data_IF_733514077473
#
_entry.id   IF_733514077473
#
_cell.length_a   1.000
_cell.length_b   1.000
_cell.length_c   1.000
_cell.angle_alpha   90.00
_cell.angle_beta   90.00
_cell.angle_gamma   90.00
#
_symmetry.space_group_name_H-M   'P 1'
#
loop_
_entity.id
_entity.type
_entity.pdbx_description
1 polymer ?
#
# COMPACT_ATOMS: atom_id res chain seq x y z
N UNK A 1 -5.41 10.10 18.44
CA UNK A 1 -4.38 10.77 17.44
C UNK A 1 -4.45 12.41 16.95
N UNK A 2 -3.15 13.14 17.32
CA UNK A 2 -3.25 14.28 16.06
C UNK A 2 -2.72 14.59 15.11
N UNK A 3 -2.47 15.10 14.08
CA UNK A 3 -1.95 15.33 13.11
C UNK A 3 -1.33 16.54 13.30
N UNK A 4 0.10 17.09 13.63
CA UNK A 4 0.33 18.30 13.61
C UNK A 4 0.88 19.07 12.24
N UNK A 5 0.55 19.43 11.74
CA UNK A 5 0.93 20.84 10.55
C UNK A 5 2.09 21.54 11.53
N UNK A 6 3.29 21.64 11.11
CA UNK A 6 4.47 22.31 11.19
C UNK A 6 4.41 24.11 11.36
N UNK A 7 4.05 24.82 11.94
CA UNK A 7 4.17 26.36 11.95
C UNK A 7 5.54 26.88 12.15
N UNK A 8 5.85 28.50 10.95
CA UNK A 8 6.76 29.18 11.02
C UNK A 8 7.20 28.99 12.77
N UNK A 9 8.44 28.61 13.07
CA UNK A 9 9.07 28.61 14.54
C UNK A 9 8.65 27.54 15.34
N UNK A 10 8.28 26.79 14.82
CA UNK A 10 7.79 25.12 15.97
C UNK A 10 9.35 24.97 15.68
N UNK A 11 9.10 23.90 16.80
CA UNK A 11 10.44 22.96 16.92
C UNK A 11 9.27 21.65 17.79
N UNK A 12 10.43 20.53 17.81
CA UNK A 12 10.12 19.17 17.96
C UNK A 12 9.85 19.20 19.76
N UNK A 13 10.12 20.23 20.47
CA UNK A 13 10.23 20.18 21.82
C UNK A 13 8.63 21.19 22.03
N UNK A 14 8.49 22.06 21.16
CA UNK A 14 7.52 23.20 21.69
C UNK A 14 6.02 22.40 21.26
N UNK A 15 6.13 21.26 19.82
CA UNK A 15 5.17 20.51 19.43
C UNK A 15 4.62 19.37 20.36
N UNK A 16 6.22 19.00 21.12
CA UNK A 16 5.78 17.71 22.30
C UNK A 16 5.08 18.29 23.47
N UNK A 17 5.37 19.54 23.96
CA UNK A 17 5.11 20.03 24.83
C UNK A 17 3.58 20.69 24.55
N UNK A 18 3.43 21.01 23.71
CA UNK A 18 1.72 21.58 22.90
C UNK A 18 0.68 20.30 23.21
N UNK A 19 1.22 19.57 22.57
CA UNK A 19 0.14 18.03 22.68
C UNK A 19 0.23 16.87 23.89
N UNK A 20 1.61 17.56 24.65
CA UNK A 20 1.91 16.11 26.04
C UNK A 20 2.21 15.32 26.35
N UNK A 21 3.36 15.24 24.95
CA UNK A 21 3.95 13.80 25.16
C UNK A 21 5.82 14.01 24.97
N UNK A 22 6.49 12.94 25.89
CA UNK A 22 8.01 13.14 25.59
C UNK A 22 8.13 13.17 24.20
N UNK A 23 9.24 14.08 24.10
CA UNK A 23 9.82 14.55 23.08
C UNK A 23 10.92 13.16 22.41
N UNK A 24 11.31 12.31 23.11
CA UNK A 24 12.16 10.96 22.82
C UNK A 24 10.79 9.71 21.92
N UNK A 25 9.70 10.15 22.82
CA UNK A 25 8.39 9.41 21.95
C UNK A 25 8.22 10.00 20.64
N UNK A 26 8.07 11.68 20.73
CA UNK A 26 7.44 11.83 19.32
C UNK A 26 8.20 11.50 18.41
N UNK A 27 9.73 11.86 18.55
CA UNK A 27 10.82 11.52 17.76
C UNK A 27 10.61 10.11 16.92
N UNK A 28 10.73 9.21 17.98
CA UNK A 28 10.42 7.91 18.60
C UNK A 28 9.54 7.27 16.69
N UNK A 29 8.24 7.81 17.35
CA UNK A 29 7.03 7.50 16.77
C UNK A 29 7.22 7.85 15.09
N UNK A 30 8.05 8.84 14.81
CA UNK A 30 7.64 9.72 13.55
C UNK A 30 9.02 9.05 12.99
N UNK A 31 9.56 8.45 13.79
CA UNK A 31 11.09 7.98 12.97
C UNK A 31 12.08 9.29 12.53
N UNK A 32 11.59 10.03 12.79
CA UNK A 32 12.78 11.38 12.69
C UNK A 32 14.08 11.23 12.95
N UNK A 33 15.09 12.00 11.83
CA UNK A 33 16.20 11.67 11.76
C UNK A 33 16.97 12.97 12.47
N UNK A 34 18.00 12.77 13.30
CA UNK A 34 19.22 14.44 13.52
C UNK A 34 19.97 14.84 12.23
N UNK A 35 19.75 16.35 12.23
CA UNK A 35 19.53 17.26 13.53
C UNK A 35 17.92 17.55 13.78
N UNK A 36 17.03 16.75 13.27
CA UNK A 36 15.92 17.01 13.67
C UNK A 36 14.47 18.29 13.11
N UNK A 37 15.52 18.33 12.11
CA UNK A 37 15.01 19.94 10.92
C UNK A 37 13.33 19.84 10.97
N UNK A 38 12.77 20.71 10.80
CA UNK A 38 11.46 20.77 10.62
C UNK A 38 11.37 21.59 9.49
N UNK A 39 9.91 21.61 8.38
CA UNK A 39 9.70 22.97 7.81
C UNK A 39 8.65 23.02 7.93
N UNK A 40 7.92 24.41 7.54
CA UNK A 40 6.86 24.36 7.72
C UNK A 40 5.99 24.14 6.60
N UNK A 41 4.45 23.51 7.09
CA UNK A 41 3.73 22.57 6.33
C UNK A 41 3.99 21.35 6.59
N UNK A 42 4.94 20.69 7.33
CA UNK A 42 5.20 19.24 7.06
C UNK A 42 4.50 18.86 8.54
N UNK A 43 3.83 17.72 7.92
CA UNK A 43 3.11 16.97 9.05
C UNK A 43 3.95 15.92 9.78
N UNK A 44 3.66 16.28 11.51
CA UNK A 44 3.78 15.49 12.05
C UNK A 44 3.04 14.46 13.18
N UNK A 45 2.66 13.07 13.18
CA UNK A 45 1.84 12.17 13.88
C UNK A 45 2.22 12.30 15.10
N UNK A 46 1.52 12.93 16.01
CA UNK A 46 1.34 12.95 17.44
C UNK A 46 0.67 11.72 17.85
N UNK A 47 0.69 10.51 18.20
CA UNK A 47 0.03 9.47 18.77
C UNK A 47 -0.12 9.82 20.31
N UNK A 48 -0.92 9.30 21.15
CA UNK A 48 -2.03 9.40 22.45
C UNK A 48 -2.40 8.18 22.68
N UNK A 49 -0.97 7.38 23.74
CA UNK A 49 -1.07 5.72 23.44
C UNK A 49 -2.19 5.56 25.04
N UNK A 50 -2.88 5.21 25.18
CA UNK A 50 -4.03 4.92 26.37
C UNK A 50 -2.98 3.89 27.86
N UNK A 51 -2.27 3.12 26.98
CA UNK A 51 -1.40 2.06 27.74
C UNK A 51 0.24 2.20 27.50
N UNK A 52 1.41 2.35 28.31
CA UNK A 52 2.19 1.98 28.14
C UNK A 52 3.02 1.30 29.50
N UNK A 53 4.38 0.64 28.52
CA UNK A 53 5.09 0.00 29.96
C UNK A 53 6.50 0.30 29.92
N UNK A 54 6.84 0.54 30.78
CA UNK A 54 8.51 0.38 30.86
C UNK A 54 8.98 -0.73 30.96
N UNK A 55 10.07 -1.04 30.06
CA UNK A 55 10.81 -2.48 29.81
C UNK A 55 11.56 -2.65 31.34
N UNK A 56 11.30 -4.42 32.06
CA UNK A 56 12.80 -4.19 33.08
C UNK A 56 13.29 -5.35 33.31
N UNK A 57 14.93 -5.46 33.38
CA UNK A 57 15.39 -6.34 33.49
C UNK A 57 14.83 -8.10 33.38
N UNK A 58 14.99 -8.52 32.90
CA UNK A 58 14.73 -9.96 32.96
C UNK A 58 13.39 -10.00 31.60
N UNK A 59 12.06 -8.88 31.43
CA UNK A 59 11.10 -8.86 30.80
C UNK A 59 11.62 -9.40 29.32
N UNK A 60 10.34 -10.51 28.30
CA UNK A 60 10.42 -10.87 27.47
C UNK A 60 9.84 -10.02 26.42
N UNK A 61 8.99 -9.89 25.41
CA UNK A 61 8.13 -9.45 24.88
C UNK A 61 6.64 -10.16 25.34
N UNK A 62 7.32 -11.62 25.17
CA UNK A 62 5.46 -12.21 25.69
C UNK A 62 5.06 -12.26 26.93
N UNK A 63 6.03 -12.33 27.59
CA UNK A 63 5.43 -11.90 29.31
C UNK A 63 4.74 -10.59 29.14
N UNK A 64 5.64 -9.39 28.71
CA UNK A 64 4.71 -8.06 28.96
C UNK A 64 3.81 -8.24 28.16
N UNK A 65 3.34 -9.06 26.79
CA UNK A 65 2.22 -9.24 26.34
C UNK A 65 1.08 -9.93 27.14
N UNK A 66 1.53 -10.93 27.53
CA UNK A 66 0.51 -11.53 28.79
C UNK A 66 -0.09 -11.32 29.65
N UNK A 67 0.69 -10.22 30.46
CA UNK A 67 0.83 -9.75 32.01
C UNK A 67 0.44 -8.47 31.67
N UNK A 68 -0.15 -7.53 30.66
CA UNK A 68 -0.47 -6.92 30.09
C UNK A 68 -1.84 -6.91 29.14
N UNK A 69 -2.57 -8.09 29.17
CA UNK A 69 -3.30 -8.86 28.19
C UNK A 69 -3.57 -8.21 27.01
N UNK A 70 -2.42 -8.68 26.22
CA UNK A 70 -2.39 -7.81 25.01
C UNK A 70 -1.27 -9.02 23.67
N UNK A 71 -0.91 -8.52 23.07
CA UNK A 71 -0.19 -9.78 22.07
C UNK A 71 1.18 -9.57 21.46
N UNK A 72 1.91 -10.24 21.14
CA UNK A 72 3.65 -10.01 20.67
C UNK A 72 3.37 -8.95 19.22
N UNK A 73 2.37 -9.36 18.43
CA UNK A 73 1.82 -8.73 17.25
C UNK A 73 1.54 -6.91 17.86
N UNK A 74 0.46 -6.88 18.64
CA UNK A 74 0.20 -5.89 18.79
C UNK A 74 1.20 -4.93 19.36
N UNK A 75 2.17 -5.08 20.13
CA UNK A 75 3.25 -4.55 20.50
C UNK A 75 3.88 -4.65 19.15
N UNK A 76 4.48 -5.49 18.28
CA UNK A 76 4.91 -4.47 16.97
C UNK A 76 4.39 -3.82 16.27
N UNK A 77 3.35 -3.34 16.41
CA UNK A 77 2.20 -3.03 15.45
C UNK A 77 2.29 -0.95 16.52
N UNK A 78 2.36 -1.54 17.86
CA UNK A 78 2.51 -0.07 18.21
C UNK A 78 4.00 0.49 18.65
N UNK A 79 4.86 -0.15 18.26
CA UNK A 79 6.15 0.15 18.18
C UNK A 79 6.64 -0.12 17.17
N UNK A 80 6.71 0.42 16.09
CA UNK A 80 7.61 -0.08 14.87
C UNK A 80 9.00 0.49 14.78
N UNK A 81 9.71 1.19 15.84
CA UNK A 81 10.91 0.85 16.37
C UNK A 81 11.24 -0.57 16.40
N UNK A 82 11.14 -1.59 16.68
CA UNK A 82 10.89 -2.46 17.30
C UNK A 82 10.92 -3.51 15.95
N UNK A 83 11.19 -3.07 15.08
CA UNK A 83 11.20 -3.88 13.62
C UNK A 83 11.06 -5.25 13.46
N UNK A 84 9.79 -5.17 13.72
CA UNK A 84 9.36 -6.84 13.79
C UNK A 84 9.98 -7.90 14.83
N UNK A 85 11.00 -7.63 15.55
CA UNK A 85 11.51 -8.30 16.41
C UNK A 85 11.66 -7.98 18.00
N UNK A 86 11.61 -9.17 18.70
CA UNK A 86 11.70 -9.79 19.83
C UNK A 86 12.67 -8.61 20.81
N UNK A 87 13.32 -7.82 19.94
CA UNK A 87 14.94 -7.15 20.90
C UNK A 87 14.37 -5.86 21.62
N UNK A 88 13.97 -6.28 23.19
CA UNK A 88 13.82 -5.06 23.92
C UNK A 88 15.27 -4.63 24.75
N UNK A 89 15.12 -3.53 26.02
CA UNK A 89 15.96 -3.42 26.73
C UNK A 89 15.31 -2.55 27.83
N UNK A 90 15.96 -2.83 28.84
CA UNK A 90 15.72 -2.24 30.45
C UNK A 90 15.44 -0.69 30.17
N UNK A 91 14.65 0.10 30.43
CA UNK A 91 14.46 1.48 30.13
C UNK A 91 13.79 1.74 29.42
N UNK A 92 13.31 1.41 28.52
CA UNK A 92 12.79 1.47 26.93
C UNK A 92 11.15 1.45 27.10
N UNK A 93 10.16 2.30 26.55
CA UNK A 93 9.11 3.02 26.66
C UNK A 93 8.48 1.80 25.72
N UNK A 94 7.66 1.19 25.89
CA UNK A 94 6.71 0.32 24.93
C UNK A 94 5.05 0.93 24.91
N UNK A 95 4.57 1.25 23.72
CA UNK A 95 3.03 1.78 23.74
C UNK A 95 2.15 -0.06 23.46
N UNK A 96 1.61 -0.13 24.43
CA UNK A 96 0.56 -1.20 24.57
C UNK A 96 -0.77 -0.81 24.22
N UNK A 97 -1.34 0.10 23.92
CA UNK A 97 -2.61 0.44 23.85
C UNK A 97 -2.77 1.79 23.15
N UNK A 98 -3.49 2.18 22.12
CA UNK A 98 -4.17 3.34 21.44
C UNK A 98 -5.07 3.80 21.64
N UNK A 99 -5.85 2.88 22.07
CA UNK A 99 -7.71 3.04 22.58
C UNK A 99 -8.07 2.16 21.54
N UNK A 100 -9.38 2.52 21.47
CA UNK A 100 -10.66 1.93 20.74
C UNK A 100 -10.27 2.67 19.53
N UNK A 101 -10.27 1.40 18.40
CA UNK A 101 -10.32 1.58 16.72
C UNK A 101 -11.88 1.94 15.85
N UNK A 102 -11.25 2.73 14.72
CA UNK A 102 -12.78 3.25 13.93
C UNK A 102 -13.28 1.69 13.57
N UNK A 103 -12.58 1.05 13.39
CA UNK A 103 -13.35 -0.71 12.52
C UNK A 103 -11.81 -1.25 12.41
N UNK A 104 -11.97 -2.50 11.10
CA UNK A 104 -11.27 -3.05 10.82
C UNK A 104 -11.21 -3.48 9.74
N UNK A 105 -9.48 -3.36 9.37
CA UNK A 105 -9.06 -3.43 8.06
C UNK A 105 -8.82 -4.67 7.30
N UNK A 106 -8.99 -4.94 6.41
CA UNK A 106 -7.51 -6.35 5.94
C UNK A 106 -6.53 -5.15 4.96
N UNK A 107 -5.36 -5.63 4.90
CA UNK A 107 -4.48 -4.71 4.89
C UNK A 107 -3.75 -5.45 3.86
N UNK A 108 -3.21 -5.41 1.99
CA UNK A 108 -2.72 -5.78 1.46
C UNK A 108 -1.29 -4.55 1.16
N UNK A 109 -0.31 -5.76 0.93
CA UNK A 109 0.98 -4.75 0.51
C UNK A 109 1.82 -5.44 -0.65
N UNK A 110 2.25 -4.83 -1.95
CA UNK A 110 3.18 -5.08 -2.77
C UNK A 110 4.43 -5.07 -2.69
N UNK A 111 5.51 -6.21 -2.85
CA UNK A 111 6.67 -6.34 -2.69
C UNK A 111 7.38 -6.88 -4.22
N UNK A 112 8.21 -6.44 -4.45
CA UNK A 112 9.28 -7.30 -5.55
C UNK A 112 10.09 -8.10 -4.35
N UNK A 113 10.89 -9.29 -5.09
CA UNK A 113 10.99 -10.32 -4.44
C UNK A 113 12.96 -9.68 -3.96
N UNK A 114 13.36 -8.88 -4.31
CA UNK A 114 14.40 -8.09 -4.04
C UNK A 114 14.25 -6.95 -2.36
N UNK A 115 13.06 -6.99 -2.38
CA UNK A 115 12.45 -5.97 -1.11
C UNK A 115 13.97 -6.34 0.01
N UNK A 116 14.22 -5.19 0.39
CA UNK A 116 15.23 -4.69 1.88
C UNK A 116 14.43 -5.70 3.22
N UNK A 117 15.12 -6.68 3.26
CA UNK A 117 14.53 -7.79 4.41
C UNK A 117 13.78 -7.13 5.70
N UNK A 118 14.88 -6.09 6.32
CA UNK A 118 14.79 -5.08 7.38
C UNK A 118 13.15 -4.16 7.35
N UNK A 119 13.04 -3.88 6.34
CA UNK A 119 11.99 -3.27 5.68
C UNK A 119 10.74 -4.43 5.46
N UNK A 120 10.89 -5.56 5.01
CA UNK A 120 9.80 -6.30 5.13
C UNK A 120 9.64 -6.49 6.51
N UNK A 121 10.24 -7.33 7.41
CA UNK A 121 10.21 -8.06 8.62
C UNK A 121 9.36 -6.40 9.62
N UNK A 122 9.72 -5.07 9.09
CA UNK A 122 9.40 -4.12 9.72
C UNK A 122 7.54 -3.89 9.52
N UNK A 123 7.07 -3.74 8.14
CA UNK A 123 6.26 -3.64 7.23
C UNK A 123 5.19 -5.21 7.88
N UNK A 124 5.54 -6.48 7.77
CA UNK A 124 4.70 -7.71 8.09
C UNK A 124 3.66 -7.53 9.30
N UNK A 125 3.67 -6.88 10.00
CA UNK A 125 3.25 -6.97 11.21
C UNK A 125 1.84 -5.79 11.46
N UNK A 126 2.05 -5.38 9.72
CA UNK A 126 0.62 -4.40 9.83
C UNK A 126 -0.12 -4.99 8.46
N UNK A 127 0.08 -6.01 7.56
CA UNK A 127 -0.16 -6.87 6.72
C UNK A 127 -1.21 -7.93 6.77
N UNK A 128 -2.21 -7.86 6.08
CA UNK A 128 -3.43 -9.16 5.88
C UNK A 128 -3.00 -10.04 4.93
N UNK A 129 -2.28 -9.60 3.65
CA UNK A 129 -2.04 -9.76 2.95
C UNK A 129 -0.63 -9.52 2.02
N UNK A 130 0.34 -10.47 1.61
CA UNK A 130 1.26 -9.77 0.73
C UNK A 130 1.58 -9.98 -0.85
N UNK A 131 1.30 -9.17 -1.59
CA UNK A 131 1.25 -9.63 -2.99
C UNK A 131 2.27 -9.57 -3.68
N UNK A 132 3.25 -10.76 -4.13
CA UNK A 132 4.66 -10.38 -4.76
C UNK A 132 4.70 -10.44 -6.42
N UNK A 133 5.20 -9.36 -6.43
CA UNK A 133 5.24 -8.90 -7.94
C UNK A 133 6.23 -9.14 -8.48
N UNK A 134 6.49 -9.81 -9.62
CA UNK A 134 5.16 -10.94 -10.41
C UNK A 134 5.80 -11.89 -11.03
N UNK A 135 4.62 -12.85 -11.18
CA UNK A 135 4.81 -13.98 -12.50
C UNK A 135 4.38 -14.02 -13.86
N UNK A 136 5.01 -13.93 -14.33
CA UNK A 136 4.40 -13.62 -16.23
C UNK A 136 4.36 -15.34 -16.04
N UNK A 137 3.84 -15.38 -17.75
CA UNK A 137 3.76 -16.61 -18.63
C UNK A 137 3.88 -16.81 -20.04
N UNK A 138 3.87 -18.05 -20.37
CA UNK A 138 4.40 -18.19 -21.80
C UNK A 138 3.36 -18.66 -22.70
N UNK A 139 3.09 -18.79 -23.68
CA UNK A 139 2.87 -18.84 -24.71
C UNK A 139 1.78 -20.12 -24.71
N UNK A 140 2.11 -21.27 -23.73
CA UNK A 140 1.72 -22.49 -23.03
C UNK A 140 0.88 -22.57 -21.94
N UNK A 141 0.87 -21.43 -21.23
CA UNK A 141 0.13 -21.49 -20.12
C UNK A 141 0.82 -21.91 -18.61
N UNK A 142 2.25 -21.80 -18.84
CA UNK A 142 3.72 -21.99 -17.84
C UNK A 142 4.25 -20.77 -17.06
N UNK A 143 3.92 -20.60 -15.99
CA UNK A 143 4.83 -19.89 -15.14
C UNK A 143 6.14 -19.70 -15.80
N UNK A 144 6.34 -18.56 -15.86
CA UNK A 144 7.92 -18.02 -15.69
C UNK A 144 7.97 -18.22 -14.58
N UNK A 145 9.38 -18.76 -14.16
CA UNK A 145 10.09 -19.19 -12.97
C UNK A 145 10.44 -17.53 -12.07
N UNK A 146 10.05 -17.64 -10.54
CA UNK A 146 10.49 -16.19 -9.53
C UNK A 146 10.61 -16.60 -8.13
N UNK A 147 11.52 -16.30 -7.90
CA UNK A 147 11.84 -16.87 -6.13
C UNK A 147 11.07 -16.03 -5.26
N UNK A 148 10.03 -16.68 -4.78
CA UNK A 148 9.29 -15.95 -3.97
C UNK A 148 9.61 -16.83 -2.04
N UNK A 149 10.07 -17.68 -2.11
CA UNK A 149 10.53 -18.48 -0.94
C UNK A 149 10.54 -17.55 0.25
N UNK A 150 11.70 -16.82 0.38
CA UNK A 150 12.20 -16.42 1.17
C UNK A 150 10.85 -14.98 1.76
N UNK A 151 10.39 -14.71 1.14
CA UNK A 151 8.98 -13.61 1.36
C UNK A 151 7.80 -14.52 1.60
N UNK A 152 7.41 -15.45 1.03
CA UNK A 152 6.34 -16.42 1.55
C UNK A 152 6.59 -17.04 3.13
N UNK A 153 7.79 -17.61 3.49
CA UNK A 153 8.09 -17.92 4.62
C UNK A 153 7.69 -17.20 5.54
N UNK A 154 8.21 -15.53 4.99
CA UNK A 154 8.54 -14.56 6.28
C UNK A 154 6.86 -14.10 6.74
N UNK A 155 6.25 -13.96 5.45
CA UNK A 155 4.70 -13.63 5.23
C UNK A 155 4.25 -14.45 6.06
N UNK A 156 4.71 -15.97 6.06
CA UNK A 156 3.48 -16.74 7.33
C UNK A 156 3.59 -16.96 8.70
N UNK A 157 5.00 -16.50 8.80
CA UNK A 157 5.48 -16.06 9.93
C UNK A 157 4.96 -14.89 11.16
N UNK A 158 4.53 -13.86 10.17
CA UNK A 158 3.71 -12.75 10.61
C UNK A 158 2.02 -13.00 10.66
N UNK A 159 1.84 -14.59 10.22
CA UNK A 159 0.40 -14.50 9.96
C UNK A 159 -0.39 -13.53 8.70
N UNK A 160 0.48 -13.57 8.02
CA UNK A 160 0.12 -12.89 7.00
C UNK A 160 0.21 -13.65 5.50
N UNK A 161 -1.12 -13.90 4.67
CA UNK A 161 -1.46 -14.67 3.37
C UNK A 161 -0.66 -14.14 2.19
N UNK A 162 0.39 -14.49 2.39
CA UNK A 162 1.25 -14.36 0.64
C UNK A 162 0.60 -14.58 -0.58
N UNK A 163 0.08 -13.55 -1.75
CA UNK A 163 -0.32 -13.86 -3.27
C UNK A 163 0.58 -13.48 -3.73
N UNK A 164 0.49 -14.54 -5.00
CA UNK A 164 1.35 -14.69 -6.29
C UNK A 164 0.27 -13.79 -6.91
N UNK A 165 1.05 -12.79 -7.69
CA UNK A 165 0.86 -11.74 -8.41
C UNK A 165 1.19 -12.14 -10.23
N UNK A 166 -0.16 -12.39 -10.52
CA UNK A 166 0.47 -13.04 -12.16
C UNK A 166 -0.29 -11.88 -13.06
N UNK A 167 0.87 -11.62 -13.81
CA UNK A 167 0.68 -10.39 -14.43
C UNK A 167 1.51 -10.64 -16.54
N UNK A 168 0.45 -9.80 -17.09
CA UNK A 168 0.98 -10.34 -18.59
C UNK A 168 2.49 -9.81 -19.06
N UNK A 169 3.25 -9.47 -18.04
CA UNK A 169 4.23 -8.64 -17.90
C UNK A 169 5.28 -9.95 -18.92
N UNK A 170 5.75 -9.35 -19.79
CA UNK A 170 7.01 -10.32 -20.49
C UNK A 170 8.29 -10.15 -20.08
N UNK A 171 9.35 -10.43 -20.86
CA UNK A 171 10.38 -10.82 -20.29
C UNK A 171 11.31 -9.40 -20.96
N UNK A 172 10.79 -8.63 -21.40
CA UNK A 172 11.07 -7.17 -21.59
C UNK A 172 10.21 -5.99 -20.21
N UNK A 173 9.63 -6.84 -19.64
CA UNK A 173 8.96 -5.63 -18.25
C UNK A 173 7.50 -5.19 -18.95
N UNK A 174 7.30 -5.58 -19.93
CA UNK A 174 6.19 -4.64 -20.41
C UNK A 174 5.27 -5.34 -20.16
N UNK A 175 4.09 -4.77 -19.90
CA UNK A 175 2.60 -5.32 -19.80
C UNK A 175 1.71 -5.61 -21.10
N UNK A 176 1.19 -6.65 -21.74
CA UNK A 176 1.27 -6.97 -23.00
C UNK A 176 -0.20 -7.88 -22.73
N UNK A 177 -1.44 -6.54 -23.87
CA UNK A 177 -2.54 -6.90 -23.85
C UNK A 177 -2.94 -8.07 -25.07
N UNK A 178 -1.70 -8.18 -25.59
CA UNK A 178 -1.92 -9.40 -26.66
C UNK A 178 -1.28 -10.45 -26.29
N UNK A 179 -0.45 -10.53 -25.42
CA UNK A 179 -0.46 -12.02 -24.13
C UNK A 179 -1.51 -12.06 -23.83
N UNK A 180 -2.27 -11.41 -22.96
CA UNK A 180 -4.07 -11.74 -23.01
C UNK A 180 -4.59 -11.79 -23.62
N UNK A 181 -4.40 -11.33 -25.10
CA UNK A 181 -5.66 -11.98 -25.85
C UNK A 181 -5.30 -13.22 -26.38
N UNK A 182 -4.23 -13.68 -26.38
CA UNK A 182 -4.27 -15.12 -27.03
C UNK A 182 -4.43 -15.96 -25.67
N UNK A 183 -3.63 -15.86 -24.87
CA UNK A 183 -4.27 -16.37 -23.53
C UNK A 183 -5.59 -16.42 -23.98
N UNK A 184 -6.75 -15.87 -24.10
CA UNK A 184 -7.83 -15.84 -23.70
C UNK A 184 -8.70 -16.83 -25.00
N UNK A 185 -8.00 -16.97 -26.37
CA UNK A 185 -8.49 -17.02 -27.34
C UNK A 185 -7.78 -18.67 -27.39
N UNK A 186 -6.76 -18.99 -26.57
CA UNK A 186 -6.69 -20.57 -26.68
C UNK A 186 -7.41 -21.25 -25.05
N UNK A 187 -7.94 -21.95 -25.29
CA UNK A 187 -8.41 -22.70 -23.91
C UNK A 187 -7.58 -23.53 -23.40
N UNK A 188 -6.67 -24.64 -24.06
CA UNK A 188 -5.50 -24.93 -23.62
C UNK A 188 -4.33 -24.61 -23.32
N UNK A 189 -3.96 -23.31 -23.41
CA UNK A 189 -2.77 -22.93 -22.91
C UNK A 189 -3.58 -22.06 -21.44
N UNK A 190 -4.92 -21.59 -21.60
CA UNK A 190 -5.72 -21.16 -20.47
C UNK A 190 -6.17 -21.83 -18.52
N UNK A 191 -6.30 -22.79 -20.10
CA UNK A 191 -6.81 -24.70 -18.65
C UNK A 191 -5.10 -24.91 -18.17
N UNK A 192 -4.18 -24.82 -18.86
CA UNK A 192 -2.71 -24.95 -18.37
C UNK A 192 -2.30 -24.01 -17.27
N UNK A 193 -2.36 -22.97 -17.41
CA UNK A 193 -2.12 -21.70 -16.71
C UNK A 193 -2.82 -21.88 -15.60
N UNK A 194 -4.18 -21.73 -15.30
CA UNK A 194 -5.00 -22.47 -14.41
C UNK A 194 -4.56 -23.35 -13.50
N UNK A 195 -3.95 -24.63 -13.93
CA UNK A 195 -3.56 -26.01 -13.33
C UNK A 195 -2.04 -25.45 -12.51
N UNK A 196 -1.31 -24.61 -13.25
CA UNK A 196 0.13 -24.39 -13.58
C UNK A 196 0.43 -23.03 -12.00
N UNK A 197 -0.72 -22.53 -11.99
CA UNK A 197 -1.05 -21.91 -10.82
C UNK A 197 -1.38 -22.43 -9.33
N UNK A 198 -2.45 -23.14 -9.40
CA UNK A 198 -3.17 -24.10 -8.22
C UNK A 198 -1.61 -25.01 -7.84
N UNK A 199 -0.68 -26.10 -8.50
CA UNK A 199 0.69 -26.20 -8.56
C UNK A 199 1.85 -25.58 -7.89
N UNK A 200 1.76 -24.31 -8.49
CA UNK A 200 2.29 -23.42 -7.55
C UNK A 200 2.45 -22.83 -6.79
N UNK A 201 0.99 -22.26 -6.64
CA UNK A 201 0.40 -22.01 -4.84
C UNK A 201 0.79 -23.21 -3.83
N UNK A 202 0.58 -24.15 -3.87
CA UNK A 202 0.76 -25.23 -2.96
C UNK A 202 2.21 -25.62 -2.68
N UNK A 203 3.22 -25.42 -4.35
CA UNK A 203 4.39 -25.82 -3.99
C UNK A 203 4.96 -24.53 -3.58
N UNK A 204 5.17 -23.38 -3.37
CA UNK A 204 5.57 -22.38 -2.97
C UNK A 204 5.36 -21.55 -1.24
N UNK A 205 4.31 -22.22 -1.01
CA UNK A 205 2.94 -22.04 0.05
C UNK A 205 2.70 -20.93 -0.17
N UNK A 206 1.70 -20.35 -1.50
CA UNK A 206 1.22 -18.97 -1.12
C UNK A 206 -0.11 -19.54 -0.75
N UNK A 207 -1.21 -18.08 -0.53
CA UNK A 207 -2.63 -18.53 0.18
C UNK A 207 -3.28 -18.02 -0.66
N UNK A 208 -3.22 -17.99 -2.29
CA UNK A 208 -3.80 -16.72 -3.31
C UNK A 208 -3.38 -16.80 -4.41
N UNK A 209 -3.71 -15.63 -5.28
CA UNK A 209 -3.47 -15.53 -6.41
C UNK A 209 -4.15 -14.23 -6.49
N UNK A 210 -3.38 -12.78 -7.24
CA UNK A 210 -3.75 -11.69 -7.50
C UNK A 210 -2.95 -11.28 -9.10
N UNK A 211 -4.59 -11.44 -9.77
CA UNK A 211 -4.52 -11.12 -11.02
C UNK A 211 -4.68 -9.50 -11.32
N UNK A 212 -2.91 -9.21 -11.67
CA UNK A 212 -3.33 -7.62 -12.37
C UNK A 212 -2.68 -8.03 -13.96
N UNK A 213 -3.88 -7.87 -15.12
CA UNK A 213 -3.82 -7.68 -15.90
C UNK A 213 -3.98 -6.27 -16.89
N UNK A 214 -3.11 -5.49 -16.89
CA UNK A 214 -3.15 -4.23 -17.56
C UNK A 214 -3.37 -4.02 -19.12
N UNK A 215 -3.87 -3.21 -19.68
CA UNK A 215 -4.10 -3.43 -21.25
C UNK A 215 -4.72 -3.84 -21.95
N UNK A 216 -5.70 -4.97 -21.37
CA UNK A 216 -6.85 -6.44 -21.77
C UNK A 216 -7.20 -5.13 -22.51
N UNK A 217 -7.67 -5.78 -24.07
CA UNK A 217 -8.02 -5.50 -25.29
C UNK A 217 -9.66 -5.22 -24.95
N UNK A 218 -10.41 -4.17 -25.41
CA UNK A 218 -11.55 -4.27 -25.05
C UNK A 218 -12.77 -5.12 -25.32
N UNK A 219 -12.41 -5.46 -26.47
CA UNK A 219 -13.20 -7.07 -26.92
C UNK A 219 -13.53 -8.16 -26.20
N UNK A 220 -12.00 -8.32 -25.42
CA UNK A 220 -11.59 -9.52 -24.54
C UNK A 220 -12.75 -9.30 -23.14
N UNK A 221 -13.43 -8.03 -22.38
CA UNK A 221 -13.77 -8.09 -21.31
C UNK A 221 -14.57 -9.43 -20.98
N UNK A 222 -15.26 -9.94 -21.54
CA UNK A 222 -15.89 -11.40 -21.16
C UNK A 222 -14.57 -12.16 -20.95
N UNK A 223 -14.23 -12.10 -21.83
CA UNK A 223 -12.97 -13.78 -21.63
C UNK A 223 -12.07 -13.51 -20.38
N UNK A 224 -12.00 -11.96 -20.02
CA UNK A 224 -10.72 -11.88 -18.95
C UNK A 224 -12.05 -12.24 -17.50
N UNK A 225 -13.16 -11.65 -17.51
CA UNK A 225 -13.97 -12.11 -16.45
C UNK A 225 -13.75 -13.65 -16.71
N UNK A 226 -14.09 -14.48 -17.09
CA UNK A 226 -14.36 -16.12 -17.29
C UNK A 226 -13.15 -16.43 -16.73
N UNK A 227 -12.00 -15.66 -17.10
CA UNK A 227 -10.63 -16.47 -16.83
C UNK A 227 -10.72 -16.52 -15.39
N UNK A 228 -11.02 -15.32 -14.78
CA UNK A 228 -10.92 -14.97 -13.19
C UNK A 228 -12.09 -15.63 -12.79
N UNK A 229 -12.94 -16.12 -13.37
CA UNK A 229 -13.67 -17.30 -12.78
C UNK A 229 -13.21 -18.72 -12.61
N UNK A 230 -12.54 -18.92 -14.08
CA UNK A 230 -12.05 -20.17 -14.02
C UNK A 230 -10.78 -20.67 -13.03
N UNK A 231 -10.22 -19.21 -12.58
CA UNK A 231 -9.58 -19.45 -11.56
C UNK A 231 -10.01 -19.77 -9.89
N UNK A 232 -10.68 -18.86 -10.20
CA UNK A 232 -11.52 -19.31 -8.72
C UNK A 232 -12.13 -20.28 -8.24
N UNK A 233 -12.96 -20.70 -9.62
CA UNK A 233 -13.48 -21.96 -9.16
C UNK A 233 -12.79 -23.11 -9.22
N UNK A 234 -11.92 -23.22 -9.60
CA UNK A 234 -9.99 -24.14 -9.53
C UNK A 234 -9.46 -24.15 -8.22
N UNK A 235 -9.80 -22.78 -7.79
CA UNK A 235 -8.46 -22.17 -6.79
C UNK A 235 -9.42 -22.61 -5.31
N UNK A 236 -10.87 -22.50 -4.92
CA UNK A 236 -11.65 -22.28 -4.09
C UNK A 236 -11.93 -23.51 -2.98
N UNK A 237 -11.81 -24.62 -3.94
CA UNK A 237 -12.30 -25.99 -2.92
C UNK A 237 -10.48 -26.11 -2.11
N UNK A 238 -9.43 -25.67 -2.63
CA UNK A 238 -8.58 -25.61 -1.63
C UNK A 238 -7.91 -24.78 -0.77
N UNK A 239 -9.43 -23.70 -0.47
CA UNK A 239 -9.08 -22.55 0.29
C UNK A 239 -8.09 -21.51 0.14
N UNK A 240 -7.88 -21.31 -1.38
CA UNK A 240 -6.85 -20.13 -1.74
C UNK A 240 -7.97 -18.75 -2.39
N UNK A 241 -7.10 -18.10 -2.19
CA UNK A 241 -8.11 -16.47 -2.21
C UNK A 241 -7.72 -16.11 -3.57
N UNK A 242 -8.55 -15.60 -4.05
CA UNK A 242 -8.68 -15.07 -6.09
C UNK A 242 -8.81 -13.21 -5.58
N UNK A 243 -7.87 -12.41 -5.73
CA UNK A 243 -7.98 -11.15 -6.15
C UNK A 243 -7.89 -10.42 -7.06
N UNK A 244 -8.15 -9.87 -7.97
CA UNK A 244 -8.08 -9.12 -9.19
C UNK A 244 -7.83 -7.27 -9.04
N UNK A 245 -6.76 -7.10 -9.43
CA UNK A 245 -6.72 -5.61 -9.52
C UNK A 245 -7.53 -4.74 -11.12
N UNK A 246 -7.76 -3.47 -11.13
CA UNK A 246 -8.96 -3.24 -11.18
C UNK A 246 -8.21 -1.86 -11.60
N UNK A 247 -8.16 -1.13 -12.78
CA UNK A 247 -7.98 0.54 -13.07
C UNK A 247 -9.27 1.10 -13.00
N UNK A 248 -8.88 2.47 -12.43
CA UNK A 248 -9.53 3.08 -11.89
C UNK A 248 -10.34 4.26 -12.64
N UNK A 249 -11.92 3.37 -12.60
CA UNK A 249 -12.98 3.80 -13.77
C UNK A 249 -13.99 4.62 -12.68
N UNK A 250 -14.73 5.79 -13.48
CA UNK A 250 -15.87 6.01 -12.84
C UNK A 250 -17.29 5.77 -13.53
N UNK A 251 -17.04 5.39 -14.35
CA UNK A 251 -18.75 4.62 -15.03
C UNK A 251 -18.09 3.20 -15.95
N UNK A 252 -19.24 2.51 -16.14
CA UNK A 252 -19.53 1.51 -17.04
C UNK A 252 -18.83 1.83 -18.45
N UNK A 253 -19.01 3.11 -18.66
CA UNK A 253 -18.78 3.58 -20.47
C UNK A 253 -17.36 4.37 -20.53
N UNK A 254 -16.60 4.36 -19.50
CA UNK A 254 -15.39 4.69 -19.48
C UNK A 254 -14.59 4.14 -20.99
N UNK A 255 -14.15 5.17 -21.42
CA UNK A 255 -13.22 4.37 -22.81
C UNK A 255 -11.48 4.73 -22.40
N UNK A 256 -11.18 4.10 -23.24
CA UNK A 256 -9.28 3.84 -22.97
C UNK A 256 -8.89 2.12 -22.73
N UNK A 257 -7.87 1.82 -23.57
CA UNK A 257 -7.35 0.56 -23.69
C UNK A 257 -7.05 0.01 -22.03
N UNK A 258 -6.88 1.10 -21.20
CA UNK A 258 -6.90 0.41 -19.97
C UNK A 258 -7.59 0.05 -18.90
N UNK A 259 -8.85 0.44 -19.01
CA UNK A 259 -10.32 0.84 -18.57
C UNK A 259 -11.16 -0.44 -19.13
N UNK A 260 -11.26 -0.15 -20.36
CA UNK A 260 -12.35 -1.17 -21.03
C UNK A 260 -12.82 -2.33 -20.76
N UNK A 261 -11.94 -3.29 -20.70
CA UNK A 261 -11.67 -4.73 -20.41
C UNK A 261 -11.97 -4.76 -18.61
N UNK A 262 -12.01 -3.84 -17.93
CA UNK A 262 -12.03 -3.67 -16.57
C UNK A 262 -13.53 -3.77 -16.15
N UNK A 263 -14.36 -4.45 -16.28
CA UNK A 263 -15.85 -5.01 -16.28
C UNK A 263 -16.25 -4.90 -14.88
N UNK A 264 -16.15 -4.34 -13.80
CA UNK A 264 -16.55 -4.13 -12.61
C UNK A 264 -17.26 -4.98 -11.86
N UNK A 265 -18.51 -4.88 -12.42
CA UNK A 265 -19.66 -5.82 -11.85
C UNK A 265 -19.12 -7.41 -12.18
N UNK A 266 -18.95 -7.90 -13.37
CA UNK A 266 -18.63 -8.92 -13.76
C UNK A 266 -16.72 -9.11 -13.09
N UNK A 267 -16.07 -8.57 -12.79
CA UNK A 267 -14.57 -8.96 -11.79
C UNK A 267 -14.98 -8.91 -10.46
N UNK A 268 -16.01 -8.14 -9.65
CA UNK A 268 -16.68 -8.41 -8.68
C UNK A 268 -17.63 -9.57 -8.20
N UNK A 269 -17.89 -10.23 -9.50
CA UNK A 269 -18.77 -11.25 -9.41
C UNK A 269 -17.79 -12.48 -9.72
N UNK A 270 -16.78 -12.79 -9.89
CA UNK A 270 -15.51 -13.64 -10.82
C UNK A 270 -14.81 -13.95 -9.35
N UNK A 271 -13.90 -12.66 -8.96
CA UNK A 271 -13.16 -12.55 -7.83
C UNK A 271 -13.94 -13.23 -5.96
N UNK A 272 -13.17 -13.24 -6.04
CA UNK A 272 -12.96 -13.23 -4.04
C UNK A 272 -13.02 -11.64 -3.35
N UNK A 273 -12.16 -10.68 -3.93
CA UNK A 273 -11.84 -9.36 -3.85
C UNK A 273 -11.41 -8.95 -5.10
N UNK A 274 -11.39 -7.25 -4.93
CA UNK A 274 -11.07 -7.07 -5.97
C UNK A 274 -10.26 -5.24 -5.70
N UNK A 275 -9.25 -4.94 -6.04
CA UNK A 275 -7.79 -3.98 -5.67
C UNK A 275 -8.29 -2.99 -6.66
N UNK A 276 -8.97 -1.69 -6.37
CA UNK A 276 -8.96 -0.73 -7.12
C UNK A 276 -7.11 0.36 -6.95
N UNK A 277 -6.67 0.43 -8.44
CA UNK A 277 -5.78 0.87 -8.38
C UNK A 277 -5.79 2.43 -8.77
N UNK A 278 -6.10 3.19 -7.18
CA UNK A 278 -6.48 4.08 -7.31
C UNK A 278 -5.31 5.03 -7.47
N UNK A 279 -4.24 5.40 -7.92
CA UNK A 279 -3.33 6.01 -8.04
C UNK A 279 -2.56 5.84 -9.72
N UNK A 280 -1.78 6.62 -9.84
CA UNK A 280 -0.97 6.84 -11.31
C UNK A 280 -1.97 8.42 -12.19
N UNK A 281 -2.89 9.27 -11.07
CA UNK A 281 -3.11 10.72 -12.33
C UNK A 281 -2.43 11.14 -12.21
N UNK A 282 -1.49 12.00 -10.97
CA UNK A 282 0.15 12.23 -11.43
C UNK A 282 1.06 10.90 -11.91
N UNK A 283 1.60 11.19 -12.38
CA UNK A 283 2.58 9.95 -12.89
C UNK A 283 4.03 10.75 -13.52
N UNK A 284 4.70 9.80 -14.18
CA UNK A 284 5.76 9.85 -14.48
C UNK A 284 6.10 10.67 -15.75
N UNK A 285 5.12 10.80 -16.58
CA UNK A 285 4.68 11.16 -17.79
C UNK A 285 3.78 11.89 -17.70
N UNK A 286 3.01 12.32 -16.90
CA UNK A 286 1.86 13.25 -16.52
C UNK A 286 2.28 14.66 -16.61
N UNK A 287 1.71 15.96 -16.52
CA UNK A 287 1.61 16.94 -15.60
C UNK A 287 1.59 16.84 -14.09
N UNK A 288 2.08 17.97 -13.53
CA UNK A 288 2.63 17.90 -12.02
C UNK A 288 1.14 17.66 -11.92
N UNK A 289 0.99 17.30 -10.84
CA UNK A 289 -0.43 16.75 -9.96
C UNK A 289 -0.07 15.89 -8.92
N UNK A 290 -1.14 15.54 -8.07
CA UNK A 290 -0.89 14.28 -7.03
C UNK A 290 -1.10 12.63 -7.98
N UNK A 291 -0.84 12.30 -7.16
CA UNK A 291 -0.41 10.80 -7.61
C UNK A 291 -1.65 10.55 -7.52
N UNK A 292 -2.61 10.60 -6.22
CA UNK A 292 -3.79 9.87 -5.83
C UNK A 292 -4.75 10.98 -5.44
N UNK A 293 -5.11 12.05 -5.98
CA UNK A 293 -6.55 13.11 -5.81
C UNK A 293 -6.80 12.57 -4.79
N UNK A 294 -7.44 13.20 -3.43
CA UNK A 294 -8.85 12.60 -3.08
C UNK A 294 -10.69 12.40 -4.29
N UNK A 295 -10.64 13.71 -4.56
CA UNK A 295 -11.89 14.23 -5.39
C UNK A 295 -11.73 12.86 -6.45
N UNK A 296 -10.65 12.76 -6.78
CA UNK A 296 -10.97 11.56 -8.19
C UNK A 296 -10.83 10.22 -7.86
N UNK A 297 -10.15 9.72 -6.76
CA UNK A 297 -10.12 8.49 -5.97
C UNK A 297 -11.79 8.11 -5.24
N UNK A 298 -12.15 9.29 -4.66
CA UNK A 298 -13.70 9.53 -4.51
C UNK A 298 -14.75 8.55 -5.70
N UNK A 299 -14.88 9.32 -6.69
CA UNK A 299 -15.56 9.32 -7.63
C UNK A 299 -15.34 7.73 -8.31
N UNK A 300 -13.88 7.16 -8.09
CA UNK A 300 -13.87 5.20 -8.52
C UNK A 300 -14.97 4.45 -7.48
N UNK A 301 -14.33 4.87 -6.13
CA UNK A 301 -15.36 4.50 -5.29
C UNK A 301 -16.38 4.46 -4.97
N UNK A 302 -17.51 5.84 -5.46
CA UNK A 302 -18.76 5.67 -5.67
C UNK A 302 -19.51 4.90 -6.52
N UNK A 303 -18.58 4.83 -8.12
CA UNK A 303 -18.80 3.99 -8.60
C UNK A 303 -18.45 2.28 -8.61
N UNK A 304 -17.53 2.16 -8.25
CA UNK A 304 -17.01 0.44 -7.74
C UNK A 304 -18.26 0.46 -6.78
N UNK A 305 -18.57 0.89 -5.52
CA UNK A 305 -19.65 0.39 -4.69
C UNK A 305 -20.92 0.32 -5.10
N UNK A 306 -21.11 1.20 -6.08
CA UNK A 306 -22.80 0.85 -6.87
C UNK A 306 -22.75 -0.11 -7.64
N UNK A 307 -21.55 -1.20 -7.93
CA UNK A 307 -21.69 -2.56 -8.82
C UNK A 307 -20.69 -3.57 -8.06
N UNK A 308 -20.63 -3.58 -7.00
CA UNK A 308 -19.20 -4.15 -6.71
C UNK A 308 -19.68 -4.32 -4.58
N UNK A 309 -20.12 -5.03 -4.15
CA UNK A 309 -20.17 -5.17 -2.61
C UNK A 309 -19.20 -4.28 -2.28
N UNK A 310 -19.00 -3.36 -1.13
CA UNK A 310 -18.19 -2.73 -0.76
C UNK A 310 -17.06 -3.48 0.42
N UNK A 311 -17.46 -4.77 0.90
CA UNK A 311 -16.57 -5.68 1.56
C UNK A 311 -15.90 -6.44 0.82
N UNK A 312 -15.63 -6.52 -0.31
CA UNK A 312 -14.79 -6.71 -1.82
C UNK A 312 -13.92 -5.86 -2.07
N UNK A 313 -13.59 -5.21 -1.63
CA UNK A 313 -13.19 -3.62 -2.18
C UNK A 313 -12.06 -3.81 -1.29
N UNK A 314 -10.98 -3.47 -1.80
CA UNK A 314 -9.40 -2.71 -1.69
C UNK A 314 -9.46 -2.01 -2.52
N UNK A 315 -8.53 -0.67 -1.34
CA UNK A 315 -8.61 1.02 -1.76
C UNK A 315 -7.22 0.72 -2.08
N UNK A 316 -6.70 1.56 -3.25
CA UNK A 316 -5.68 1.68 -3.33
C UNK A 316 -4.66 2.95 -2.89
N UNK A 317 -3.78 2.91 -2.68
CA UNK A 317 -2.83 3.58 -1.49
C UNK A 317 -1.63 3.64 -1.89
N UNK A 318 -0.60 4.73 -2.84
CA UNK A 318 0.79 5.06 -3.62
C UNK A 318 1.15 4.86 -1.91
N UNK A 319 2.90 4.61 -1.95
CA UNK A 319 3.58 4.86 -1.31
C UNK A 319 4.45 5.55 -2.00
N UNK A 320 4.41 6.38 -3.10
CA UNK A 320 5.29 6.83 -3.63
C UNK A 320 5.18 8.49 -3.83
N UNK A 321 6.13 9.44 -4.52
CA UNK A 321 5.67 10.47 -5.23
C UNK A 321 6.41 10.33 -6.38
N UNK A 322 6.19 11.77 -6.62
CA UNK A 322 7.28 12.43 -8.21
C UNK A 322 7.33 13.71 -7.93
N UNK A 323 8.35 13.82 -8.65
CA UNK A 323 9.70 14.95 -8.35
C UNK A 323 9.34 15.62 -9.86
N UNK A 324 8.90 17.01 -10.46
CA UNK A 324 8.98 17.16 -11.95
C UNK A 324 10.04 18.46 -12.07
N UNK A 325 10.71 18.31 -12.96
CA UNK A 325 11.16 19.70 -13.61
C UNK A 325 10.64 20.41 -14.57
N UNK A 326 10.54 21.74 -14.71
CA UNK A 326 9.34 22.69 -15.00
C UNK A 326 10.57 23.48 -15.91
N UNK A 327 9.94 23.73 -17.52
CA UNK A 327 8.48 22.97 -17.87
C UNK A 327 8.33 21.63 -17.83
N UNK A 328 6.94 21.68 -18.04
CA UNK A 328 6.84 20.10 -18.12
C UNK A 328 6.92 20.14 -20.27
N UNK A 329 6.99 19.42 -20.89
CA UNK A 329 6.57 19.46 -21.89
C UNK A 329 6.38 17.83 -22.08
N UNK A 330 5.11 17.28 -22.70
CA UNK A 330 4.22 16.33 -22.93
C UNK A 330 5.44 15.11 -23.87
N UNK A 331 5.78 13.94 -23.81
CA UNK A 331 5.93 13.44 -24.99
C UNK A 331 7.63 13.64 -24.67
N UNK A 332 8.20 14.20 -23.25
CA UNK A 332 9.40 14.70 -23.45
C UNK A 332 10.14 14.40 -21.77
N UNK A 333 9.16 15.15 -21.58
CA UNK A 333 9.61 15.37 -19.87
C UNK A 333 9.37 14.22 -19.39
N UNK A 334 9.80 13.69 -18.38
CA UNK A 334 9.89 12.14 -17.49
C UNK A 334 10.25 12.72 -15.67
N UNK A 335 9.10 12.85 -14.77
CA UNK A 335 9.27 13.10 -13.46
C UNK A 335 10.11 11.97 -13.17
N UNK A 336 10.88 12.41 -11.86
CA UNK A 336 11.38 11.26 -10.88
C UNK A 336 10.27 10.64 -9.53
N UNK A 337 10.54 9.57 -9.41
CA UNK A 337 9.95 8.94 -8.55
C UNK A 337 10.26 9.03 -7.01
N UNK A 338 10.13 9.54 -6.35
CA UNK A 338 10.51 9.83 -4.74
C UNK A 338 9.79 9.46 -3.73
N UNK A 339 10.44 8.63 -2.72
CA UNK A 339 9.37 8.30 -1.36
C UNK A 339 8.75 9.60 -0.69
N UNK A 340 7.94 9.37 -0.06
CA UNK A 340 7.38 10.20 1.25
C UNK A 340 8.16 10.65 2.01
N UNK A 341 9.10 10.02 2.97
CA UNK A 341 10.21 10.43 3.84
C UNK A 341 11.32 11.11 2.77
N UNK A 342 11.60 10.53 1.57
CA UNK A 342 12.49 11.48 1.07
C UNK A 342 11.87 13.11 0.41
N UNK A 343 10.82 12.72 0.20
CA UNK A 343 10.04 14.02 -0.49
C UNK A 343 10.66 15.35 1.27
N UNK A 344 10.23 14.93 2.05
CA UNK A 344 10.06 15.53 3.35
C UNK A 344 11.30 16.35 3.39
N UNK A 345 12.48 15.37 3.24
CA UNK A 345 13.78 15.39 3.60
C UNK A 345 14.40 16.75 2.82
N UNK A 346 14.32 16.22 1.48
CA UNK A 346 14.08 17.21 0.15
C UNK A 346 14.03 18.74 0.69
N UNK A 347 12.53 18.83 1.05
CA UNK A 347 11.86 19.77 1.07
C UNK A 347 12.57 20.79 2.06
N UNK A 348 13.24 19.90 3.76
CA UNK A 348 13.74 20.44 4.65
C UNK A 348 15.12 21.19 3.87
N UNK A 349 15.53 20.05 3.26
CA UNK A 349 16.94 20.60 2.42
C UNK A 349 17.29 21.81 1.88
N UNK A 350 15.84 22.09 0.86
CA UNK A 350 15.78 23.28 0.00
C UNK A 350 15.09 24.14 0.36
N UNK A 351 14.77 24.11 2.07
CA UNK A 351 14.15 25.29 2.73
C UNK A 351 12.88 25.46 1.95
N UNK A 352 12.06 24.55 1.46
CA UNK A 352 10.99 24.84 1.07
C UNK A 352 9.46 24.50 1.86
N UNK A 353 8.74 25.53 1.78
CA UNK A 353 7.35 24.97 2.73
C UNK A 353 6.67 23.70 1.94
N UNK A 354 5.90 23.13 2.45
CA UNK A 354 5.07 21.64 2.20
C UNK A 354 3.47 23.08 1.84
N UNK A 355 3.13 22.72 1.17
CA UNK A 355 1.91 23.24 1.05
C UNK A 355 0.56 21.28 0.75
N UNK A 356 -0.68 22.26 0.90
CA UNK A 356 -1.96 20.92 1.10
C UNK A 356 -2.53 21.12 0.06
N UNK A 357 -2.42 20.73 -0.83
CA UNK A 357 -4.15 21.13 -1.68
C UNK A 357 -5.32 19.60 -1.42
N UNK A 358 -6.06 21.48 -0.92
CA UNK A 358 -7.35 20.59 0.05
C UNK A 358 -8.65 19.62 -0.84
N UNK A 359 -8.36 20.10 -2.20
CA UNK A 359 -9.52 19.44 -3.23
C UNK A 359 -8.67 17.78 -3.49
N UNK A 360 -7.37 17.80 -3.83
CA UNK A 360 -6.83 16.72 -3.81
C UNK A 360 -6.00 16.25 -2.57
N UNK A 361 -6.55 16.56 -1.35
CA UNK A 361 -6.01 16.33 0.12
C UNK A 361 -4.86 15.74 0.04
N UNK A 362 -3.57 16.55 -1.07
CA UNK A 362 -2.01 15.87 -0.80
C UNK A 362 -1.19 17.15 -0.60
N UNK A 363 -0.05 16.46 -0.21
CA UNK A 363 0.84 17.87 0.36
C UNK A 363 1.78 17.87 -0.41
N UNK A 364 2.50 18.96 -1.53
CA UNK A 364 3.06 19.32 -2.71
C UNK A 364 4.09 20.75 -2.53
N UNK A 365 5.20 21.12 -3.19
CA UNK A 365 6.24 21.90 -2.91
C UNK A 365 6.81 22.50 -4.39
N UNK A 366 7.27 23.36 -4.34
CA UNK A 366 7.59 23.73 -5.38
C UNK A 366 9.31 24.42 -4.47
N UNK A 367 10.46 23.71 -5.71
CA UNK A 367 12.21 23.94 -5.27
C UNK A 367 12.42 24.51 -6.58
N UNK A 368 13.34 25.47 -6.79
CA UNK A 368 14.70 25.70 -7.34
C UNK A 368 16.10 24.98 -7.30
N UNK A 369 16.46 24.12 -8.40
CA UNK A 369 17.24 23.06 -8.37
C UNK A 369 18.47 23.38 -10.06
N UNK A 370 19.75 23.49 -10.37
CA UNK A 370 20.22 23.80 -11.10
C UNK A 370 19.94 24.10 -12.56
N UNK A 371 18.91 25.67 -12.16
CA UNK A 371 18.53 26.88 -12.27
C UNK A 371 16.75 26.17 -13.46
N UNK A 372 16.60 25.26 -12.70
CA UNK A 372 14.81 24.77 -13.43
C UNK A 372 14.09 24.98 -11.77
N UNK A 373 13.18 25.39 -12.47
CA UNK A 373 11.93 24.72 -10.99
C UNK A 373 11.88 23.65 -10.88
N UNK A 374 11.44 23.21 -10.22
CA UNK A 374 10.52 21.79 -9.34
C UNK A 374 9.21 21.98 -8.85
N UNK A 375 8.49 20.81 -9.28
CA UNK A 375 7.36 20.58 -8.47
C UNK A 375 7.72 19.28 -7.98
N UNK A 376 7.01 18.85 -6.58
CA UNK A 376 6.99 17.80 -6.15
C UNK A 376 5.69 17.38 -5.64
N UNK A 377 5.27 16.59 -5.70
CA UNK A 377 3.67 16.23 -5.47
C UNK A 377 3.56 14.40 -4.49
N UNK A 378 3.38 14.57 -3.29
CA UNK A 378 3.73 12.75 -2.48
C UNK A 378 2.53 12.89 -1.28
N UNK A 379 3.09 12.00 -0.60
CA UNK A 379 1.65 11.62 0.35
C UNK A 379 2.59 11.88 1.76
N UNK A 380 1.66 12.33 2.60
CA UNK A 380 1.89 12.38 4.48
C UNK A 380 0.48 11.87 5.21
N UNK A 381 0.83 12.11 6.94
CA UNK A 381 -0.14 11.48 7.53
C UNK A 381 -1.58 12.12 6.83
N UNK A 382 -1.78 13.45 6.61
CA UNK A 382 -2.95 14.30 6.23
C UNK A 382 -3.70 13.15 5.08
N UNK A 383 -2.68 12.80 3.87
CA UNK A 383 -3.01 12.49 3.38
C UNK A 383 -3.87 10.73 3.25
N UNK A 384 -3.21 10.21 3.92
CA UNK A 384 -3.15 8.82 4.45
C UNK A 384 -4.47 8.68 5.29
N UNK A 385 -4.59 9.79 6.39
CA UNK A 385 -5.47 9.61 6.87
C UNK A 385 -7.22 10.13 6.80
N UNK A 386 -6.93 11.05 5.34
CA UNK A 386 -8.15 11.14 4.36
C UNK A 386 -8.70 9.74 3.55
N UNK A 387 -7.54 9.24 2.83
CA UNK A 387 -8.13 8.26 2.38
C UNK A 387 -8.75 7.01 2.97
N UNK A 388 -7.69 6.80 4.34
CA UNK A 388 -8.82 5.66 5.40
C UNK A 388 -10.14 6.12 5.62
N UNK A 389 -10.07 7.17 5.82
CA UNK A 389 -11.62 7.74 6.60
C UNK A 389 -12.61 7.43 5.14
N UNK A 390 -11.95 7.96 3.93
CA UNK A 390 -12.88 7.52 2.56
C UNK A 390 -13.06 6.30 2.36
N UNK A 391 -11.86 4.91 2.92
CA UNK A 391 -12.15 3.67 2.47
C UNK A 391 -13.48 3.06 3.89
N UNK A 392 -13.41 3.82 5.09
CA UNK A 392 -14.21 3.72 6.17
C UNK A 392 -15.54 3.96 5.76
N UNK A 393 -15.61 5.33 5.31
CA UNK A 393 -17.00 5.95 4.97
C UNK A 393 -17.98 5.10 4.06
N UNK A 394 -17.28 4.46 3.20
CA UNK A 394 -17.95 3.24 2.36
C UNK A 394 -18.19 1.93 2.36
N UNK A 395 -17.44 1.61 4.05
CA UNK A 395 -17.18 0.55 4.67
C UNK A 395 -16.26 -0.76 3.13
N UNK A 396 -15.44 -0.13 3.06
CA UNK A 396 -14.60 -1.12 2.21
C UNK A 396 -14.07 -2.11 2.95
N UNK A 397 -13.77 -3.65 1.91
CA UNK A 397 -13.07 -4.50 2.82
C UNK A 397 -11.85 -4.21 3.87
N UNK A 398 -11.30 -3.05 2.74
CA UNK A 398 -9.51 -2.75 3.52
C UNK A 398 -8.63 -2.01 1.93
N UNK A 399 -7.58 -1.74 1.85
CA UNK A 399 -6.59 -0.94 1.76
C UNK A 399 -5.63 -1.28 1.19
N UNK A 400 -5.12 -1.33 -0.29
CA UNK A 400 -3.83 -2.20 -0.74
C UNK A 400 -2.75 -1.32 -0.87
N UNK A 401 -1.45 -1.13 -0.84
CA UNK A 401 -0.29 -0.13 -0.58
C UNK A 401 0.70 -0.84 -2.20
N UNK A 402 0.36 0.12 -2.86
CA UNK A 402 1.31 0.24 -3.98
C UNK A 402 2.36 0.94 -3.80
N UNK A 403 3.97 0.33 -3.35
CA UNK A 403 4.78 -0.48 -3.04
C UNK A 403 5.01 -0.88 -1.41
N UNK A 404 5.68 -1.24 -1.03
CA UNK A 404 6.26 -1.47 0.12
C UNK A 404 7.71 -1.45 0.14
N UNK A 405 8.14 -1.08 -0.70
CA UNK A 405 9.36 -1.66 -1.04
C UNK A 405 10.14 -0.12 -0.41
N UNK A 406 10.17 0.41 0.16
CA UNK A 406 10.06 1.72 0.74
C UNK A 406 9.65 1.86 2.29
N UNK A 407 10.00 1.90 3.56
CA UNK A 407 9.28 2.24 4.97
C UNK A 407 8.57 3.68 4.40
N UNK A 408 7.40 3.66 5.34
CA UNK A 408 6.72 5.47 5.43
C UNK A 408 6.14 5.27 6.48
N UNK A 409 6.63 5.65 7.45
CA UNK A 409 6.07 5.85 9.00
C UNK A 409 4.94 5.88 9.35
N UNK A 410 4.63 7.09 8.58
CA UNK A 410 3.26 7.67 9.32
C UNK A 410 2.14 6.90 8.57
N UNK A 411 2.36 6.25 7.12
CA UNK A 411 1.17 5.29 7.03
C UNK A 411 0.77 4.45 7.54
N UNK A 412 1.52 3.79 8.28
CA UNK A 412 1.93 2.44 9.87
C UNK A 412 1.08 3.12 10.69
N UNK A 413 1.18 4.16 11.22
CA UNK A 413 1.10 5.17 12.35
C UNK A 413 0.02 5.20 12.38
N UNK A 414 -0.75 6.06 11.43
CA UNK A 414 -1.92 6.63 11.09
C UNK A 414 -3.19 5.20 11.16
N UNK A 415 -2.38 4.22 10.24
CA UNK A 415 -3.58 2.97 9.93
C UNK A 415 -3.79 2.63 11.14
N UNK A 416 -2.67 2.11 11.86
CA UNK A 416 -2.46 1.48 13.44
C UNK A 416 -3.20 2.34 14.36
N UNK A 417 -3.36 3.54 14.42
CA UNK A 417 -4.26 3.92 15.25
C UNK A 417 -5.51 4.61 15.37
N UNK A 418 -6.05 4.33 13.82
CA UNK A 418 -7.47 3.95 13.49
C UNK A 418 -8.07 3.20 13.66
N UNK A 419 -7.66 2.17 12.71
CA UNK A 419 -8.34 0.54 12.31
C UNK A 419 -7.08 -0.36 13.09
N UNK A 420 -8.22 -1.73 13.54
CA UNK A 420 -7.47 -3.15 13.24
C UNK A 420 -7.18 -3.88 12.51
N UNK A 421 -6.15 -4.20 12.37
CA UNK A 421 -5.49 -5.10 11.18
C UNK A 421 -6.05 -6.47 11.12
N UNK A 422 -6.70 -6.71 10.26
CA UNK A 422 -7.00 -8.14 9.76
C UNK A 422 -6.15 -9.31 10.08
N UNK A 423 -6.07 -10.15 10.61
CA UNK A 423 -5.05 -10.87 11.08
C UNK A 423 -5.71 -12.47 10.85
N UNK A 424 -5.01 -13.38 9.93
CA UNK A 424 -5.46 -15.45 10.02
C UNK A 424 -4.71 -15.41 11.18
N UNK A 425 -5.15 -16.75 11.59
CA UNK A 425 -4.90 -17.31 12.81
C UNK A 425 -4.12 -18.51 11.72
#
# INVERSE_FOLDING_TARGET
>A
MVIHTVQPGDSLYRIAQMHGVPLPFLIQQNELREPYRLTPGQAIVVPQPTQTYTVKRGDTLGDIAARNGTTVLALWQNNPQLGGTDRIYPGQSLVLSYGSKLGTFAVNGYAYPNIDVRVLRKTLPYLTYLSIFSYGFDSMGRLLPQNADLLTRMARQYGVRPLLVLTTLGEDGQFSGERAHRLFQDTASRSALVENLAQTLAAQGFAGVDIDFEFVPPEDAAAYAAFVRDVRARLEPAGYTVLVALAPKTSSGQRGLLYEAHDYRAMGAAADYVLLMTYEWGYALSEPMAVAPLDKVAQVVRYATSVIPPEKIFLGIPNYGYDWTLPFIRGQSRARTIGNVQAVEQAIQVGAPIQYDETAQSPHYNYWRDRAEHEVWFEDARSIRAKLALAGEYRLHGVSVWNIMRWFPQLWLVLNNLYAIEKYA
#
